data_IF_462669028265
#
_entry.id   IF_462669028265
#
_cell.length_a   1.000
_cell.length_b   1.000
_cell.length_c   1.000
_cell.angle_alpha   90.00
_cell.angle_beta   90.00
_cell.angle_gamma   90.00
#
_symmetry.space_group_name_H-M   'P 1'
#
loop_
_entity.id
_entity.type
_entity.pdbx_description
1 polymer ?
#
# COMPACT_ATOMS: atom_id res chain seq x y z
N UNK A 1 23.27 27.25 18.27
CA UNK A 1 22.53 26.97 16.84
C UNK A 1 22.25 25.78 17.57
N UNK A 2 20.81 25.24 18.05
CA UNK A 2 20.28 24.29 18.21
C UNK A 2 19.64 23.82 16.92
N UNK A 3 19.91 22.72 16.74
CA UNK A 3 19.31 21.84 15.10
C UNK A 3 17.95 21.63 15.84
N UNK A 4 17.12 22.34 14.92
CA UNK A 4 15.37 22.22 14.92
C UNK A 4 15.13 20.69 14.50
N UNK A 5 15.64 19.39 15.25
CA UNK A 5 14.82 18.12 15.18
C UNK A 5 13.13 18.21 14.59
N UNK A 6 13.10 18.50 13.47
CA UNK A 6 11.71 18.42 12.54
C UNK A 6 10.84 17.50 13.30
N UNK A 7 10.13 18.46 14.43
CA UNK A 7 8.96 17.02 14.79
C UNK A 7 8.06 16.29 13.59
N UNK A 8 8.50 15.11 14.19
CA UNK A 8 7.65 13.91 13.14
C UNK A 8 6.54 14.78 12.56
N UNK A 9 6.02 15.71 11.56
CA UNK A 9 4.92 15.91 10.76
C UNK A 9 4.29 14.64 10.52
N UNK A 10 2.79 14.46 10.88
CA UNK A 10 1.89 13.90 10.76
C UNK A 10 2.00 14.06 8.50
N UNK A 11 1.90 12.83 8.46
CA UNK A 11 1.74 12.90 7.32
C UNK A 11 0.53 11.92 6.74
N UNK A 12 0.03 12.21 5.44
CA UNK A 12 -1.26 11.99 4.71
C UNK A 12 -0.98 10.13 3.87
N UNK A 13 -1.88 9.58 4.61
CA UNK A 13 -1.30 8.25 3.08
C UNK A 13 -3.18 7.50 3.18
N UNK A 14 -3.43 7.65 1.74
CA UNK A 14 -4.26 6.98 1.10
C UNK A 14 -4.35 6.07 -0.23
N UNK A 15 -5.25 4.77 0.60
CA UNK A 15 -5.11 3.68 -0.46
C UNK A 15 -6.67 3.35 -0.41
N UNK A 16 -7.56 3.18 -1.70
CA UNK A 16 -8.50 3.03 -2.36
C UNK A 16 -7.95 1.94 -2.99
N UNK A 17 -8.64 0.18 -2.67
CA UNK A 17 -8.70 -1.16 -3.18
C UNK A 17 -10.05 -1.16 -3.68
N UNK A 18 -9.87 -2.17 -4.45
CA UNK A 18 -11.22 -2.90 -5.09
C UNK A 18 -10.53 -4.14 -5.54
N UNK A 19 -11.10 -5.29 -5.23
CA UNK A 19 -10.86 -6.91 -5.40
C UNK A 19 -11.57 -7.88 -4.38
N UNK A 20 -11.20 -8.81 -4.89
CA UNK A 20 -12.05 -10.10 -3.88
C UNK A 20 -11.63 -10.75 -2.94
N UNK A 21 -12.58 -11.08 -2.14
CA UNK A 21 -12.68 -11.71 -1.11
C UNK A 21 -11.59 -13.27 -0.78
N UNK A 22 -10.34 -13.73 -0.98
CA UNK A 22 -9.94 -14.82 -0.91
C UNK A 22 -10.85 -15.69 0.43
N UNK A 23 -11.23 -15.40 1.35
CA UNK A 23 -11.76 -16.67 2.24
C UNK A 23 -12.88 -15.61 3.14
N UNK A 24 -14.07 -16.63 3.60
CA UNK A 24 -15.06 -15.93 4.47
C UNK A 24 -14.17 -15.26 5.40
N UNK A 25 -14.95 -13.83 5.71
CA UNK A 25 -14.09 -13.14 6.64
C UNK A 25 -14.09 -13.61 8.25
N UNK A 26 -13.35 -13.79 9.31
CA UNK A 26 -13.74 -14.40 10.48
C UNK A 26 -13.30 -12.89 11.30
N UNK A 27 -14.90 -12.83 11.97
CA UNK A 27 -15.40 -11.94 13.02
C UNK A 27 -14.76 -12.01 13.83
N UNK A 28 -13.94 -11.32 14.86
CA UNK A 28 -13.50 -11.31 16.16
C UNK A 28 -13.64 -10.31 17.19
N UNK A 29 -14.06 -10.31 18.17
CA UNK A 29 -13.82 -9.15 19.37
C UNK A 29 -12.76 -9.24 19.97
N UNK A 30 -12.14 -7.79 20.23
CA UNK A 30 -11.33 -7.66 21.07
C UNK A 30 -12.21 -7.28 22.25
N UNK A 31 -11.54 -7.65 23.69
CA UNK A 31 -11.77 -7.55 24.65
C UNK A 31 -11.46 -6.35 25.46
N UNK A 32 -12.90 -6.06 26.21
CA UNK A 32 -12.85 -4.35 27.10
C UNK A 32 -11.94 -3.24 26.19
N UNK A 33 -12.69 -2.40 25.31
CA UNK A 33 -14.12 -2.78 25.44
C UNK A 33 -14.38 -3.79 24.55
N UNK A 34 -15.49 -4.58 24.57
CA UNK A 34 -16.18 -5.28 23.10
C UNK A 34 -16.09 -4.44 21.62
N UNK A 35 -15.00 -4.79 20.96
CA UNK A 35 -14.57 -3.74 19.69
C UNK A 35 -14.55 -4.93 18.74
N UNK A 36 -15.78 -4.91 17.84
CA UNK A 36 -15.54 -6.17 16.51
C UNK A 36 -14.12 -5.96 15.41
N UNK A 37 -13.76 -6.70 15.40
CA UNK A 37 -12.35 -7.26 14.66
C UNK A 37 -12.25 -7.80 13.40
N UNK A 38 -11.72 -7.50 12.18
CA UNK A 38 -11.52 -9.02 10.89
C UNK A 38 -10.31 -8.60 10.86
N UNK A 39 -9.67 -9.39 10.37
CA UNK A 39 -8.31 -9.32 9.54
C UNK A 39 -8.61 -10.28 8.72
N UNK A 40 -8.59 -9.71 7.82
CA UNK A 40 -8.65 -10.74 5.72
C UNK A 40 -7.99 -10.22 4.95
N UNK A 41 -7.81 -10.74 4.15
CA UNK A 41 -7.47 -10.78 2.34
C UNK A 41 -8.19 -10.53 1.66
N UNK A 42 -8.02 -9.68 0.22
CA UNK A 42 -8.48 -9.69 -0.63
C UNK A 42 -7.39 -9.33 -1.82
N UNK A 43 -7.60 -10.28 -3.06
CA UNK A 43 -7.08 -10.11 -4.27
C UNK A 43 -7.23 -8.91 -5.60
N UNK A 44 -6.50 -8.23 -5.79
CA UNK A 44 -6.62 -7.04 -6.72
C UNK A 44 -5.87 -7.85 -8.01
N UNK A 45 -6.42 -7.97 -9.38
CA UNK A 45 -5.62 -8.86 -10.40
C UNK A 45 -5.34 -7.24 -11.58
N UNK A 46 -4.35 -7.46 -12.48
CA UNK A 46 -3.06 -6.63 -13.50
C UNK A 46 -3.12 -7.64 -14.35
N UNK A 47 -3.75 -7.08 -15.00
CA UNK A 47 -3.77 -7.79 -16.66
C UNK A 47 -3.03 -6.46 -17.56
N UNK A 48 -1.83 -7.68 -18.04
CA UNK A 48 -1.43 -6.61 -19.21
C UNK A 48 -0.85 -7.83 -20.76
N UNK A 49 -0.57 -7.21 -21.53
CA UNK A 49 -0.14 -7.49 -22.99
C UNK A 49 1.44 -7.63 -22.47
N UNK A 50 1.61 -8.82 -22.82
CA UNK A 50 3.18 -9.05 -23.51
C UNK A 50 3.69 -9.56 -24.60
N UNK A 51 4.35 -8.37 -25.16
CA UNK A 51 4.74 -8.50 -26.79
C UNK A 51 5.74 -9.78 -26.58
N UNK A 52 6.26 -10.00 -25.81
CA UNK A 52 7.29 -10.99 -26.37
C UNK A 52 6.40 -13.11 -25.89
N UNK A 53 5.42 -12.57 -25.58
CA UNK A 53 4.57 -14.19 -25.40
C UNK A 53 3.58 -14.07 -26.21
N UNK A 54 3.79 -13.13 -27.21
CA UNK A 54 2.69 -12.69 -28.00
C UNK A 54 1.12 -13.13 -27.25
N UNK A 55 0.74 -12.37 -25.80
CA UNK A 55 -0.12 -12.91 -24.57
C UNK A 55 -0.77 -12.05 -23.67
N UNK A 56 -1.73 -12.47 -22.94
CA UNK A 56 -1.88 -11.56 -22.19
C UNK A 56 -1.37 -12.31 -20.70
N UNK A 57 -0.39 -11.57 -20.32
CA UNK A 57 -0.18 -11.85 -18.40
C UNK A 57 -0.89 -11.35 -17.72
N UNK A 58 -1.36 -11.83 -16.29
CA UNK A 58 -1.87 -11.98 -14.98
C UNK A 58 -0.94 -12.24 -13.89
N UNK A 59 -1.43 -10.82 -13.35
CA UNK A 59 -0.75 -10.60 -11.72
C UNK A 59 -1.96 -11.11 -10.50
N UNK A 60 -1.90 -11.87 -9.83
CA UNK A 60 -2.40 -11.17 -8.71
C UNK A 60 -1.56 -10.81 -7.40
N UNK A 61 -2.08 -9.99 -6.45
CA UNK A 61 -1.90 -8.80 -5.43
C UNK A 61 -2.48 -9.42 -4.30
N UNK A 62 -1.85 -9.81 -3.52
CA UNK A 62 -2.52 -9.90 -2.29
C UNK A 62 -2.62 -8.94 -1.07
N UNK A 63 -3.69 -8.21 -0.51
CA UNK A 63 -3.28 -7.28 0.54
C UNK A 63 -4.21 -8.07 1.82
N UNK A 64 -3.66 -7.92 2.74
CA UNK A 64 -3.33 -8.13 3.97
C UNK A 64 -4.62 -6.99 4.80
N UNK A 65 -5.43 -6.92 5.52
CA UNK A 65 -6.53 -5.39 5.35
C UNK A 65 -6.79 -5.80 7.09
N UNK A 66 -7.04 -4.97 7.82
CA UNK A 66 -7.29 -4.60 8.94
C UNK A 66 -8.42 -3.92 9.19
N UNK A 67 -9.71 -4.83 9.35
CA UNK A 67 -10.89 -3.16 9.94
C UNK A 67 -11.57 -3.67 11.27
N UNK A 68 -12.07 -2.59 11.76
CA UNK A 68 -12.92 -2.77 13.21
C UNK A 68 -13.94 -1.64 13.11
N UNK A 69 -14.63 -1.97 14.35
CA UNK A 69 -16.16 -1.47 14.83
C UNK A 69 -17.28 -1.64 14.07
N UNK A 70 -18.12 -1.52 14.10
CA UNK A 70 -19.87 -1.45 13.87
C UNK A 70 -19.30 -1.80 12.21
N UNK A 71 -18.83 -0.88 10.80
CA UNK A 71 -18.36 -1.82 10.00
C UNK A 71 -17.80 -3.36 9.67
N UNK A 72 -17.22 -3.64 10.51
CA UNK A 72 -16.94 -5.03 10.32
C UNK A 72 -18.51 -6.06 10.49
N UNK A 73 -19.31 -5.69 11.55
CA UNK A 73 -20.50 -6.41 11.94
C UNK A 73 -21.33 -5.78 10.21
N UNK A 74 -21.57 -4.79 9.81
CA UNK A 74 -22.48 -3.94 9.02
C UNK A 74 -21.99 -5.11 7.58
N UNK A 75 -21.22 -5.15 7.32
CA UNK A 75 -20.72 -5.53 5.83
C UNK A 75 -20.12 -6.93 5.69
N UNK A 76 -19.44 -7.25 7.10
CA UNK A 76 -19.17 -8.89 7.19
C UNK A 76 -19.62 -9.74 7.62
N UNK A 77 -20.57 -9.52 7.94
CA UNK A 77 -21.81 -10.94 8.65
C UNK A 77 -22.60 -12.04 7.38
N UNK A 78 -22.35 -11.42 6.36
CA UNK A 78 -23.35 -11.87 5.07
C UNK A 78 -22.40 -12.31 4.41
N UNK A 79 -20.54 -11.54 4.76
CA UNK A 79 -19.82 -11.63 3.47
C UNK A 79 -19.35 -13.05 3.23
N UNK A 80 -18.65 -13.13 2.03
CA UNK A 80 -18.58 -15.00 1.58
C UNK A 80 -17.75 -14.86 0.55
N UNK A 81 -16.59 -16.08 0.90
CA UNK A 81 -15.20 -15.73 -0.28
C UNK A 81 -15.72 -15.66 -1.81
N UNK A 82 -14.91 -14.60 -2.54
CA UNK A 82 -15.00 -14.69 -3.39
C UNK A 82 -15.98 -13.16 -3.97
N UNK A 83 -16.38 -12.48 -3.03
CA UNK A 83 -17.18 -11.33 -2.98
C UNK A 83 -16.17 -9.92 -3.34
N UNK A 84 -16.81 -9.64 -4.72
CA UNK A 84 -15.87 -8.02 -4.65
C UNK A 84 -16.04 -6.85 -3.39
N UNK A 85 -15.11 -6.28 -3.09
CA UNK A 85 -15.06 -5.48 -1.99
C UNK A 85 -14.61 -4.34 -2.17
N UNK A 86 -14.64 -3.12 -2.18
CA UNK A 86 -14.36 -1.69 -2.16
C UNK A 86 -14.14 -1.33 -0.86
N UNK A 87 -12.60 -0.61 -0.67
CA UNK A 87 -12.34 -0.04 0.77
C UNK A 87 -11.31 0.86 0.40
N UNK A 88 -11.64 1.75 1.47
CA UNK A 88 -10.54 3.03 1.85
C UNK A 88 -9.76 2.92 2.60
N UNK A 89 -8.77 2.84 2.48
CA UNK A 89 -7.67 2.95 3.94
C UNK A 89 -6.43 4.25 4.26
N UNK A 90 -5.38 3.41 4.86
CA UNK A 90 -4.01 3.68 4.88
C UNK A 90 -3.19 2.60 5.08
N UNK A 91 -1.76 2.85 4.82
CA UNK A 91 -0.97 1.64 4.62
C UNK A 91 -0.73 1.85 6.51
N UNK A 92 -0.42 0.09 7.21
CA UNK A 92 -0.20 -0.18 8.38
C UNK A 92 0.87 -1.32 8.42
N UNK A 93 1.48 -1.29 9.85
CA UNK A 93 2.38 -2.46 9.95
C UNK A 93 3.05 -1.99 10.87
N UNK A 94 3.44 -2.84 11.90
CA UNK A 94 5.14 -2.81 12.46
C UNK A 94 6.71 -3.58 12.13
N UNK A 95 6.60 -2.94 10.88
CA UNK A 95 7.74 -3.64 10.32
C UNK A 95 7.73 -5.12 10.09
N UNK A 96 7.25 -5.85 10.51
CA UNK A 96 7.59 -7.02 10.82
C UNK A 96 5.89 -7.91 9.80
N UNK A 97 4.59 -7.07 10.12
CA UNK A 97 3.61 -7.22 9.34
C UNK A 97 3.02 -6.05 8.31
N UNK A 98 2.74 -6.00 7.31
CA UNK A 98 2.64 -5.46 6.62
C UNK A 98 1.24 -5.77 6.13
N UNK A 99 0.55 -4.46 6.30
CA UNK A 99 -1.17 -4.89 5.75
C UNK A 99 -1.91 -3.39 5.54
N UNK A 100 -2.89 -3.16 5.15
CA UNK A 100 -4.32 -2.09 5.12
C UNK A 100 -4.86 -1.59 6.12
N UNK A 101 -4.86 -0.42 6.77
CA UNK A 101 -5.69 -0.10 7.95
C UNK A 101 -6.68 0.15 6.93
N UNK A 102 -8.00 -0.43 7.26
CA UNK A 102 -9.50 0.10 6.40
C UNK A 102 -10.07 1.38 7.39
N UNK A 103 -10.51 2.29 6.78
CA UNK A 103 -11.43 3.20 7.10
C UNK A 103 -12.73 3.31 6.66
N UNK A 104 -12.73 2.54 5.55
CA UNK A 104 -14.42 2.23 5.30
C UNK A 104 -14.39 1.07 4.08
N UNK A 105 -15.66 0.10 3.80
CA UNK A 105 -15.29 -0.20 3.26
C UNK A 105 -16.76 -1.00 2.79
N UNK A 106 -17.10 -1.76 1.69
CA UNK A 106 -18.21 -1.81 0.97
C UNK A 106 -18.08 -3.61 0.29
N UNK A 107 -19.20 -4.44 0.96
CA UNK A 107 -19.74 -5.14 -0.05
C UNK A 107 -19.94 -5.22 -1.33
N UNK A 108 -19.75 -5.27 -2.74
CA UNK A 108 -20.58 -4.50 -3.88
C UNK A 108 -21.18 -5.86 -4.51
N UNK A 109 -20.73 -6.99 -4.49
CA UNK A 109 -21.06 -8.18 -5.07
C UNK A 109 -20.72 -9.18 -5.01
N UNK A 110 -20.85 -9.60 -6.37
CA UNK A 110 -20.20 -11.28 -7.34
C UNK A 110 -18.38 -10.31 -7.46
N UNK A 111 -18.09 -11.22 -7.05
CA UNK A 111 -16.25 -11.37 -7.88
C UNK A 111 -15.79 -11.05 -9.08
N UNK A 112 -15.24 -9.79 -9.62
CA UNK A 112 -14.71 -9.21 -10.86
C UNK A 112 -13.38 -9.36 -11.50
N UNK A 113 -12.89 -9.61 -12.60
CA UNK A 113 -11.52 -9.96 -13.04
C UNK A 113 -11.06 -8.13 -12.99
N UNK A 114 -11.74 -7.41 -13.07
CA UNK A 114 -11.26 -5.92 -12.54
C UNK A 114 -10.70 -5.59 -11.27
N UNK A 115 -9.98 -5.08 -11.04
CA UNK A 115 -9.72 -4.37 -9.47
C UNK A 115 -9.33 -3.02 -9.78
N UNK A 116 -9.09 -2.25 -8.34
CA UNK A 116 -8.57 -1.10 -8.10
C UNK A 116 -7.67 -1.40 -6.99
N UNK A 117 -6.42 -0.66 -7.38
CA UNK A 117 -5.23 -0.61 -6.55
C UNK A 117 -4.73 1.40 -6.82
N UNK A 118 -4.89 1.58 -5.80
CA UNK A 118 -5.11 3.40 -5.63
C UNK A 118 -4.11 3.40 -4.91
N UNK A 119 -2.81 4.07 -4.42
CA UNK A 119 -1.91 4.51 -2.98
C UNK A 119 -1.94 6.00 -3.57
N UNK A 120 -2.03 7.43 -2.78
CA UNK A 120 -1.39 8.56 -3.00
C UNK A 120 -1.21 8.35 -1.29
N UNK A 121 0.42 9.18 -1.34
CA UNK A 121 0.81 9.53 -0.13
C UNK A 121 1.77 10.70 0.09
N UNK A 122 1.87 10.95 1.52
CA UNK A 122 2.67 11.72 1.81
C UNK A 122 3.78 11.33 2.50
N UNK A 123 5.48 11.16 2.31
CA UNK A 123 5.74 10.58 2.94
C UNK A 123 7.37 11.32 3.11
N UNK A 124 8.46 10.48 4.03
CA UNK A 124 9.98 11.25 4.16
C UNK A 124 10.89 10.17 3.11
N UNK A 125 11.93 10.80 2.09
CA UNK A 125 12.98 10.09 1.99
C UNK A 125 13.79 9.21 3.21
N UNK A 126 13.98 7.96 3.48
CA UNK A 126 14.88 7.65 4.46
C UNK A 126 15.55 6.92 4.23
N UNK A 127 16.12 6.64 2.89
CA UNK A 127 17.21 6.26 2.30
C UNK A 127 17.75 6.73 1.37
N UNK A 128 18.72 6.52 0.77
CA UNK A 128 19.67 6.82 -0.87
C UNK A 128 18.71 6.36 -2.04
N UNK A 129 18.84 6.89 -3.12
CA UNK A 129 17.88 6.33 -4.35
C UNK A 129 19.10 5.34 -5.01
N UNK A 130 18.68 4.43 -5.06
CA UNK A 130 19.71 3.41 -5.64
C UNK A 130 19.38 3.15 -7.18
N UNK A 131 20.10 3.77 -8.23
CA UNK A 131 19.38 3.59 -9.43
C UNK A 131 19.75 1.63 -9.82
N UNK A 132 19.31 1.30 -10.40
CA UNK A 132 19.68 -0.07 -10.90
C UNK A 132 19.35 -0.09 -12.36
N UNK A 133 19.78 -0.80 -13.35
CA UNK A 133 19.01 -0.87 -15.12
C UNK A 133 18.25 -2.45 -14.73
N UNK A 134 17.23 -2.45 -15.57
CA UNK A 134 16.12 -3.54 -15.51
C UNK A 134 16.81 -4.60 -16.48
N UNK A 135 16.27 -5.41 -16.88
CA UNK A 135 16.26 -6.70 -17.91
C UNK A 135 16.06 -6.05 -19.22
N UNK A 136 14.94 -4.95 -18.96
CA UNK A 136 14.83 -4.52 -20.46
C UNK A 136 15.65 -3.17 -20.96
N UNK A 137 16.56 -3.00 -20.04
CA UNK A 137 17.31 -1.71 -20.27
C UNK A 137 16.68 -0.31 -19.86
N UNK A 138 15.39 -0.96 -18.98
CA UNK A 138 14.83 0.66 -18.64
C UNK A 138 15.40 0.69 -17.19
N UNK A 139 15.84 2.24 -16.52
CA UNK A 139 16.15 2.58 -15.61
C UNK A 139 15.28 2.91 -14.30
N UNK A 140 15.61 1.48 -12.99
CA UNK A 140 14.75 1.74 -12.14
C UNK A 140 15.39 2.35 -10.63
N UNK A 141 14.73 3.23 -10.10
CA UNK A 141 14.92 3.50 -8.27
C UNK A 141 14.15 3.11 -7.44
N UNK A 142 15.22 2.25 -6.42
CA UNK A 142 15.16 1.79 -5.07
C UNK A 142 14.99 2.58 -4.17
N UNK A 143 14.30 3.04 -3.42
CA UNK A 143 14.40 3.48 -2.14
C UNK A 143 13.61 3.39 -0.94
N UNK A 144 13.75 3.31 0.28
CA UNK A 144 12.97 3.23 1.44
C UNK A 144 12.44 4.85 1.39
N UNK A 145 10.93 5.00 2.18
CA UNK A 145 10.26 5.86 3.13
C UNK A 145 9.31 5.27 3.60
N UNK A 146 9.56 6.53 4.77
CA UNK A 146 8.97 6.97 6.20
C UNK A 146 7.78 7.53 5.95
N UNK A 147 6.82 6.78 6.78
CA UNK A 147 5.50 7.61 6.72
C UNK A 147 4.80 7.79 8.00
N UNK A 148 4.33 8.79 8.87
CA UNK A 148 4.22 8.61 9.97
C UNK A 148 2.60 9.45 9.70
N UNK A 149 1.45 8.23 10.34
CA UNK A 149 0.39 8.60 10.15
C UNK A 149 -0.52 8.78 11.14
N UNK A 150 -1.51 9.75 11.76
CA UNK A 150 -2.85 9.40 12.40
C UNK A 150 -3.54 8.97 12.25
N UNK A 151 -4.58 9.06 13.39
CA UNK A 151 -5.55 8.10 13.00
C UNK A 151 -5.43 6.30 13.50
N UNK A 152 -4.31 6.24 13.81
CA UNK A 152 -4.06 4.52 14.11
C UNK A 152 -3.47 4.45 15.24
N UNK A 153 -3.38 2.89 15.82
CA UNK A 153 -2.75 3.26 17.35
C UNK A 153 -1.08 3.40 16.69
N UNK A 154 -0.45 3.37 17.76
CA UNK A 154 1.15 4.16 17.58
C UNK A 154 1.89 2.75 17.00
N UNK A 155 1.84 2.27 17.69
CA UNK A 155 2.54 0.77 16.88
C UNK A 155 2.14 0.49 15.40
N UNK A 156 0.97 1.05 14.28
CA UNK A 156 0.59 0.71 13.67
C UNK A 156 1.02 2.26 12.40
N UNK A 157 0.96 3.21 13.25
CA UNK A 157 1.02 4.68 12.52
C UNK A 157 2.64 4.75 11.06
N UNK A 158 3.27 4.27 12.08
CA UNK A 158 4.85 4.03 11.26
C UNK A 158 4.98 3.04 10.31
N UNK A 159 4.83 3.82 9.14
CA UNK A 159 5.21 2.46 8.02
C UNK A 159 6.45 3.21 7.36
N UNK A 160 7.28 2.11 7.08
CA UNK A 160 8.33 1.92 5.98
C UNK A 160 8.03 0.59 5.08
N UNK A 161 8.11 1.83 3.84
CA UNK A 161 8.23 0.56 2.48
C UNK A 161 8.77 0.95 1.71
N UNK A 162 9.29 0.08 1.11
CA UNK A 162 10.43 -0.17 -0.73
C UNK A 162 9.49 0.62 -1.56
N UNK A 163 10.08 1.56 -1.91
CA UNK A 163 9.43 2.33 -3.14
C UNK A 163 10.36 2.17 -4.53
N UNK A 164 9.70 1.25 -5.52
CA UNK A 164 10.38 1.60 -6.57
C UNK A 164 9.54 2.38 -8.01
N UNK A 165 10.27 3.22 -8.35
CA UNK A 165 10.07 4.17 -9.57
C UNK A 165 10.96 3.73 -11.09
N UNK A 166 10.33 4.01 -12.32
CA UNK A 166 10.95 3.67 -13.27
C UNK A 166 11.05 4.93 -14.15
N UNK A 167 12.20 5.43 -14.80
CA UNK A 167 12.20 5.66 -16.60
C UNK A 167 12.71 7.09 -15.84
N UNK A 168 12.50 8.28 -16.49
CA UNK A 168 12.87 9.56 -15.96
C UNK A 168 12.49 10.46 -15.04
N UNK A 169 11.25 10.07 -13.96
CA UNK A 169 11.15 10.37 -12.87
C UNK A 169 12.47 9.67 -11.88
N UNK A 170 12.67 7.87 -12.25
CA UNK A 170 13.80 7.52 -11.41
C UNK A 170 15.00 7.97 -11.14
N UNK A 171 15.44 8.58 -12.43
CA UNK A 171 16.38 9.41 -12.72
C UNK A 171 16.52 10.74 -11.79
N UNK A 172 15.64 11.35 -12.38
CA UNK A 172 15.23 12.49 -11.68
C UNK A 172 15.44 12.41 -10.08
N UNK A 173 14.61 11.57 -9.36
CA UNK A 173 14.82 11.38 -7.89
C UNK A 173 16.37 10.82 -7.45
N UNK A 174 17.16 10.00 -8.21
CA UNK A 174 18.10 9.93 -7.71
C UNK A 174 19.21 11.06 -8.18
N UNK A 175 19.06 12.34 -8.88
CA UNK A 175 19.71 13.13 -9.25
C UNK A 175 19.35 14.31 -8.00
N UNK A 176 18.48 14.33 -7.72
CA UNK A 176 17.90 15.45 -6.93
C UNK A 176 17.25 15.30 -5.33
N UNK A 177 17.00 14.05 -4.99
CA UNK A 177 16.47 13.34 -3.83
C UNK A 177 17.19 13.75 -2.56
N UNK A 178 16.90 14.30 -1.48
CA UNK A 178 17.81 14.00 -0.54
C UNK A 178 17.27 13.16 0.42
N UNK A 179 18.00 12.35 1.67
CA UNK A 179 17.56 12.14 2.73
C UNK A 179 16.58 13.11 3.58
N UNK A 180 15.89 12.65 4.47
CA UNK A 180 14.72 14.14 5.15
C UNK A 180 13.93 14.84 4.61
N UNK A 181 14.31 14.49 3.19
CA UNK A 181 13.31 15.60 2.06
C UNK A 181 11.27 14.81 2.15
N UNK A 182 10.90 15.71 1.93
CA UNK A 182 8.97 15.30 2.28
C UNK A 182 9.08 15.31 0.22
N UNK A 183 8.27 14.14 0.12
CA UNK A 183 7.84 13.37 -1.00
C UNK A 183 6.10 13.67 -1.14
N UNK A 184 5.80 13.59 -2.40
CA UNK A 184 4.24 13.46 -2.80
C UNK A 184 4.66 11.91 -3.82
N UNK A 185 3.88 10.92 -3.14
CA UNK A 185 3.38 9.70 -3.83
C UNK A 185 2.23 9.24 -4.73
N UNK A 186 2.32 8.75 -5.87
CA UNK A 186 0.94 8.01 -6.37
C UNK A 186 1.61 6.90 -7.00
N UNK A 187 0.84 5.68 -6.97
CA UNK A 187 1.29 5.02 -7.43
C UNK A 187 0.52 3.11 -6.66
N UNK A 188 0.61 2.15 -6.58
CA UNK A 188 -0.22 1.14 -6.46
C UNK A 188 0.72 -0.05 -5.44
N UNK A 189 0.26 -0.83 -4.62
CA UNK A 189 1.11 -1.87 -3.54
C UNK A 189 1.08 -2.83 -4.34
N UNK A 190 2.09 -3.53 -4.44
CA UNK A 190 3.05 -4.78 -4.89
C UNK A 190 3.28 -5.57 -3.73
N UNK A 191 3.76 -6.79 -4.43
CA UNK A 191 4.62 -7.99 -3.88
C UNK A 191 5.09 -8.45 -4.49
N UNK A 192 6.57 -8.35 -3.54
CA UNK A 192 8.13 -9.19 -4.45
C UNK A 192 7.76 -10.07 -4.76
N UNK A 193 7.88 -10.92 -6.01
CA UNK A 193 8.35 -12.27 -6.62
C UNK A 193 8.61 -13.29 -5.26
N UNK A 194 9.72 -13.22 -4.61
CA UNK A 194 10.10 -14.07 -3.85
C UNK A 194 9.72 -14.05 -2.69
N UNK A 195 9.21 -13.47 -1.58
CA UNK A 195 9.25 -13.10 -0.91
C UNK A 195 7.55 -12.39 -0.85
N UNK A 196 6.31 -13.01 -0.87
CA UNK A 196 4.78 -12.65 -0.78
C UNK A 196 4.35 -12.01 0.44
N UNK A 197 5.28 -11.91 1.25
CA UNK A 197 5.40 -10.61 2.55
C UNK A 197 5.52 -9.79 1.91
N UNK A 198 6.67 -8.86 1.87
CA UNK A 198 7.10 -8.27 1.65
C UNK A 198 6.46 -7.24 0.52
N UNK A 199 5.97 -6.46 0.80
CA UNK A 199 4.87 -5.22 0.63
C UNK A 199 5.56 -3.93 0.15
N UNK A 200 5.47 -3.64 -1.25
CA UNK A 200 6.44 -2.83 -1.92
C UNK A 200 5.59 -1.79 -2.59
N UNK A 201 5.80 -0.58 -2.60
CA UNK A 201 5.40 0.76 -3.72
C UNK A 201 5.68 0.64 -4.62
N UNK A 202 4.73 0.65 -6.00
CA UNK A 202 5.13 0.56 -7.37
C UNK A 202 4.46 1.93 -7.95
N UNK A 203 5.67 3.00 -7.89
CA UNK A 203 5.20 4.66 -7.96
C UNK A 203 5.06 4.88 -9.72
N UNK A 204 3.91 5.11 -9.64
CA UNK A 204 3.46 5.63 -10.87
C UNK A 204 4.43 7.32 -11.47
N UNK A 205 4.34 7.87 -9.74
CA UNK A 205 4.30 9.48 -9.70
C UNK A 205 5.05 9.41 -8.80
N UNK A 206 6.45 10.57 -8.24
CA UNK A 206 6.92 10.78 -7.50
C UNK A 206 7.47 11.89 -7.31
N UNK A 207 7.36 12.84 -6.48
CA UNK A 207 7.30 14.51 -6.78
C UNK A 207 7.79 14.97 -5.83
N UNK A 208 9.24 15.34 -5.38
CA UNK A 208 10.19 16.15 -4.35
C UNK A 208 9.29 17.41 -4.07
N UNK A 209 8.97 17.97 -2.72
CA UNK A 209 8.39 18.70 -2.03
C UNK A 209 9.84 19.71 -2.04
N UNK A 210 9.62 21.33 -2.42
CA UNK A 210 10.61 22.01 -2.26
C UNK A 210 10.32 22.09 -0.76
N UNK A 211 11.75 22.35 -0.41
CA UNK A 211 11.79 23.15 1.48
C UNK A 211 11.30 24.23 2.04
#
# INVERSE_FOLDING_TARGET
>A
MEQLQSASKWQLCHITLAGNLVAKPDIRYRANPAIPICEFVIATHQRWYDKTSNGYKEWSTFHNCYVQGDIVEREFIRAEKGQLIFLKGALAGDGSKHLVWVNDISVVGKGIGQSINQLTMQATLASDVKLMPTQNNATMAEFTIECLQSGMPAKQASVQRIVHIFGKSAQYLADKGKIGQQLLLEGSLAQQNDNKQLQLIDAKRVIICPE
#
